data_IF_885448151584
#
_entry.id   IF_885448151584
#
_cell.length_a   1.000
_cell.length_b   1.000
_cell.length_c   1.000
_cell.angle_alpha   90.00
_cell.angle_beta   90.00
_cell.angle_gamma   90.00
#
_symmetry.space_group_name_H-M   'P 1'
#
loop_
_entity.id
_entity.type
_entity.pdbx_description
1 polymer ?
#
# COMPACT_ATOMS: atom_id res chain seq x y z
N UNK A 1 -25.77 -22.25 -20.64
CA UNK A 1 -24.85 -21.68 -19.55
C UNK A 1 -23.25 -21.94 -19.91
N UNK A 2 -22.58 -20.44 -20.09
CA UNK A 2 -21.41 -20.33 -20.74
C UNK A 2 -20.77 -20.12 -19.29
N UNK A 3 -20.07 -20.94 -18.64
CA UNK A 3 -18.19 -21.04 -18.12
C UNK A 3 -17.34 -19.78 -19.37
N UNK A 4 -17.30 -18.58 -18.19
CA UNK A 4 -16.38 -17.50 -18.95
C UNK A 4 -15.23 -18.87 -18.35
N UNK A 5 -14.45 -18.68 -19.73
CA UNK A 5 -13.06 -18.98 -19.91
C UNK A 5 -11.90 -18.01 -18.58
N UNK A 6 -11.51 -18.24 -17.71
CA UNK A 6 -10.61 -17.65 -17.28
C UNK A 6 -9.92 -16.33 -18.23
N UNK A 7 -10.20 -15.11 -18.01
CA UNK A 7 -9.47 -13.81 -18.64
C UNK A 7 -7.77 -14.26 -18.69
N UNK A 8 -7.19 -15.00 -19.21
CA UNK A 8 -6.05 -15.42 -19.23
C UNK A 8 -4.94 -14.03 -19.13
N UNK A 9 -4.32 -13.64 -18.19
CA UNK A 9 -3.41 -12.34 -17.72
C UNK A 9 -2.10 -12.94 -18.84
N UNK A 10 -2.10 -11.47 -19.52
CA UNK A 10 -0.70 -11.86 -20.57
C UNK A 10 0.30 -11.22 -19.55
N UNK A 11 1.56 -11.55 -19.65
CA UNK A 11 2.47 -10.83 -19.06
C UNK A 11 3.51 -10.78 -19.95
N UNK A 12 4.09 -10.08 -20.24
CA UNK A 12 5.39 -9.09 -20.72
C UNK A 12 5.95 -9.04 -20.11
N UNK A 13 7.65 -9.60 -19.79
CA UNK A 13 9.00 -8.91 -19.03
C UNK A 13 9.95 -8.76 -20.40
N UNK A 14 10.36 -7.55 -20.14
CA UNK A 14 11.44 -6.91 -20.74
C UNK A 14 12.36 -6.31 -20.20
N UNK A 15 13.59 -6.29 -20.24
CA UNK A 15 14.48 -5.34 -19.99
C UNK A 15 14.40 -3.43 -20.32
N UNK A 16 14.41 -2.79 -19.54
CA UNK A 16 13.54 -1.67 -19.62
C UNK A 16 15.21 -0.81 -20.36
N UNK A 17 14.67 -0.63 -21.68
CA UNK A 17 15.45 0.14 -22.41
C UNK A 17 14.44 1.34 -22.70
N UNK A 18 15.01 2.56 -23.40
CA UNK A 18 14.86 3.72 -24.19
C UNK A 18 13.68 3.02 -25.29
N UNK A 19 14.36 2.12 -25.88
CA UNK A 19 13.12 1.69 -27.04
C UNK A 19 12.03 0.96 -26.93
N UNK A 20 12.46 0.12 -25.55
CA UNK A 20 11.28 -0.64 -24.61
C UNK A 20 10.22 0.18 -24.43
N UNK A 21 10.20 1.09 -23.55
CA UNK A 21 9.71 1.74 -22.95
C UNK A 21 8.77 3.03 -24.13
N UNK A 22 9.68 3.22 -25.28
CA UNK A 22 8.71 4.07 -26.59
C UNK A 22 7.82 2.70 -27.07
N UNK A 23 8.26 1.65 -27.00
CA UNK A 23 7.62 0.63 -27.90
C UNK A 23 5.94 0.59 -26.44
N UNK A 24 5.78 1.01 -25.64
CA UNK A 24 4.62 1.13 -24.92
C UNK A 24 4.11 1.98 -26.04
N UNK A 25 3.59 2.93 -26.45
CA UNK A 25 2.87 3.94 -27.38
C UNK A 25 2.20 2.93 -27.98
N UNK A 26 2.52 1.40 -28.76
CA UNK A 26 2.20 0.71 -29.65
C UNK A 26 1.32 -0.36 -29.21
N UNK A 27 0.76 -0.26 -27.59
CA UNK A 27 0.29 -1.13 -26.74
C UNK A 27 -1.38 -0.79 -25.65
N UNK A 28 -2.10 -0.15 -26.74
CA UNK A 28 -2.89 0.61 -26.43
C UNK A 28 -3.76 -0.12 -25.06
N UNK A 29 -3.56 -1.89 -25.23
CA UNK A 29 -4.38 -2.45 -24.05
C UNK A 29 -3.33 -3.09 -22.82
N UNK A 30 -2.60 -2.35 -22.48
CA UNK A 30 -1.73 -2.37 -21.49
C UNK A 30 -2.65 -1.92 -20.28
N UNK A 31 -2.76 -2.83 -19.47
CA UNK A 31 -3.40 -2.32 -18.04
C UNK A 31 -2.45 -1.78 -16.92
N UNK A 32 -1.09 -2.36 -16.87
CA UNK A 32 0.06 -2.16 -15.87
C UNK A 32 0.92 -2.19 -16.53
N UNK A 33 1.71 -1.28 -15.95
CA UNK A 33 3.11 -1.23 -16.84
C UNK A 33 4.12 -0.92 -14.80
N UNK A 34 4.90 -2.52 -15.03
CA UNK A 34 5.40 -2.38 -13.90
C UNK A 34 7.24 -1.81 -13.80
N UNK A 35 8.05 -1.03 -13.30
CA UNK A 35 9.08 -0.32 -13.59
C UNK A 35 10.11 -0.94 -12.44
N UNK A 36 10.73 -2.12 -12.33
CA UNK A 36 11.49 -2.85 -11.23
C UNK A 36 13.33 -2.11 -11.50
N UNK A 37 13.64 -1.49 -10.63
CA UNK A 37 14.65 -1.20 -10.69
C UNK A 37 15.46 0.75 -9.58
N UNK A 38 16.37 1.25 -10.31
CA UNK A 38 16.42 2.41 -9.92
C UNK A 38 15.65 3.18 -10.66
N UNK A 39 15.91 4.68 -9.52
CA UNK A 39 15.30 5.83 -10.36
C UNK A 39 15.16 6.82 -9.15
N UNK A 40 15.00 8.38 -9.78
CA UNK A 40 14.78 9.22 -8.56
C UNK A 40 13.76 9.99 -9.33
N UNK A 41 13.69 11.03 -8.35
CA UNK A 41 12.44 12.44 -8.90
C UNK A 41 13.06 13.33 -9.84
N UNK A 42 14.50 13.17 -9.19
CA UNK A 42 15.17 14.80 -9.96
C UNK A 42 16.09 13.88 -11.30
N UNK A 43 16.37 12.84 -11.73
CA UNK A 43 17.11 12.25 -13.01
C UNK A 43 16.23 11.81 -13.74
N UNK A 44 15.31 10.48 -13.46
CA UNK A 44 14.52 10.23 -13.92
C UNK A 44 14.41 8.75 -13.64
N UNK A 45 13.79 7.74 -14.55
CA UNK A 45 13.69 6.02 -14.36
C UNK A 45 14.89 5.77 -14.87
N UNK A 46 15.78 5.21 -14.55
CA UNK A 46 17.33 4.50 -15.00
C UNK A 46 16.73 3.68 -15.82
N UNK A 47 17.36 3.46 -17.10
CA UNK A 47 17.03 2.09 -18.57
C UNK A 47 18.36 1.50 -18.48
N UNK A 48 18.23 0.20 -19.39
CA UNK A 48 19.40 0.09 -19.38
C UNK A 48 19.77 0.49 -20.89
N UNK A 49 21.03 1.09 -21.48
CA UNK A 49 21.74 1.82 -22.64
C UNK A 49 22.21 0.20 -23.54
N UNK A 50 22.34 1.00 -24.42
CA UNK A 50 23.38 -0.33 -25.40
C UNK A 50 24.60 -0.57 -24.85
N UNK A 51 25.16 0.20 -24.28
CA UNK A 51 26.27 -0.19 -23.24
C UNK A 51 26.21 -0.92 -22.12
N UNK A 52 25.07 -1.49 -21.50
CA UNK A 52 24.80 -1.90 -19.96
C UNK A 52 24.71 -0.70 -19.46
N UNK A 53 25.31 0.38 -19.77
CA UNK A 53 25.05 1.28 -18.53
C UNK A 53 23.42 1.99 -17.97
N UNK A 54 23.16 2.29 -16.79
CA UNK A 54 21.88 2.79 -16.68
C UNK A 54 21.96 4.21 -16.96
N UNK A 55 21.23 4.85 -17.61
CA UNK A 55 21.17 6.18 -17.79
C UNK A 55 19.66 6.29 -17.79
N UNK A 56 19.25 7.56 -17.04
CA UNK A 56 18.22 8.08 -16.89
C UNK A 56 17.54 8.80 -17.69
N UNK A 57 16.28 7.92 -18.17
CA UNK A 57 15.09 8.70 -19.07
C UNK A 57 14.50 9.54 -18.72
N UNK A 58 15.16 10.69 -19.54
CA UNK A 58 14.20 12.14 -19.39
C UNK A 58 12.74 11.92 -19.36
N UNK A 59 12.18 13.13 -18.16
CA UNK A 59 11.04 12.91 -17.98
C UNK A 59 9.76 13.53 -19.61
N UNK A 60 10.31 14.11 -20.07
CA UNK A 60 9.45 14.75 -21.56
C UNK A 60 9.47 13.36 -22.42
N UNK A 61 10.04 12.29 -22.26
CA UNK A 61 10.18 11.36 -23.06
C UNK A 61 9.41 9.88 -22.67
N UNK A 62 9.03 9.95 -21.56
CA UNK A 62 8.59 9.28 -20.45
C UNK A 62 7.17 9.85 -20.37
N UNK A 63 7.08 11.24 -20.47
CA UNK A 63 5.65 11.87 -20.69
C UNK A 63 4.95 11.46 -21.99
N UNK A 64 5.80 11.36 -23.45
CA UNK A 64 5.46 11.59 -24.68
C UNK A 64 4.84 9.83 -24.37
N UNK A 65 5.41 8.75 -23.63
CA UNK A 65 4.15 7.58 -23.64
C UNK A 65 2.88 7.27 -23.31
N UNK A 66 2.62 7.77 -22.17
CA UNK A 66 1.60 8.07 -20.89
C UNK A 66 0.74 9.01 -21.62
N UNK A 67 0.82 10.39 -21.99
CA UNK A 67 0.22 11.62 -22.35
C UNK A 67 -0.77 11.45 -23.32
N UNK A 68 -0.24 10.14 -24.32
CA UNK A 68 -0.89 10.62 -25.90
C UNK A 68 -2.12 9.70 -25.55
N UNK A 69 -3.48 10.63 -26.06
CA UNK A 69 -4.79 10.41 -26.30
C UNK A 69 -5.27 8.68 -26.28
N UNK A 70 -4.66 8.30 -25.71
CA UNK A 70 -5.09 6.44 -25.25
C UNK A 70 -6.06 6.98 -24.13
N UNK A 71 -7.58 6.18 -24.77
CA UNK A 71 -9.17 5.74 -23.60
C UNK A 71 -8.48 5.50 -22.33
N UNK A 72 -7.75 5.02 -21.96
CA UNK A 72 -7.06 3.53 -21.04
C UNK A 72 -5.50 4.44 -20.59
N UNK A 73 -5.29 4.64 -19.17
CA UNK A 73 -4.66 4.88 -18.78
C UNK A 73 -3.98 4.20 -18.12
N UNK A 74 -2.79 3.21 -18.32
CA UNK A 74 -2.10 2.16 -17.28
C UNK A 74 -2.21 2.69 -15.58
N UNK A 75 -2.12 1.61 -14.79
CA UNK A 75 -1.76 1.61 -13.91
C UNK A 75 -0.10 1.19 -14.00
N UNK A 76 0.73 2.55 -12.94
CA UNK A 76 2.17 2.50 -13.32
C UNK A 76 2.47 1.90 -12.16
N UNK A 77 3.01 0.60 -11.71
CA UNK A 77 3.94 0.21 -10.52
C UNK A 77 5.49 0.22 -10.76
N UNK A 78 5.93 0.93 -9.64
CA UNK A 78 7.29 1.08 -9.33
C UNK A 78 7.80 0.32 -7.67
N UNK A 79 8.85 -0.58 -8.32
CA UNK A 79 9.60 -0.92 -6.99
C UNK A 79 10.92 -0.19 -7.53
N UNK A 80 11.20 0.28 -6.38
CA UNK A 80 12.75 1.32 -6.21
C UNK A 80 12.89 1.65 -5.25
N UNK A 81 14.22 1.67 -4.93
CA UNK A 81 14.26 1.75 -3.33
C UNK A 81 14.48 3.41 -3.25
N UNK A 82 14.53 4.55 -3.86
CA UNK A 82 14.46 6.00 -3.20
C UNK A 82 12.81 6.13 -3.02
N UNK A 83 12.74 7.08 -2.22
CA UNK A 83 11.10 7.52 -1.63
C UNK A 83 11.56 9.25 -1.75
N UNK A 84 12.63 9.45 -2.78
CA UNK A 84 12.44 11.05 -2.57
C UNK A 84 11.40 11.69 -3.74
N UNK A 85 10.03 11.47 -3.61
CA UNK A 85 9.03 11.88 -4.29
C UNK A 85 9.10 11.29 -6.09
N UNK A 86 10.08 10.07 -6.25
CA UNK A 86 9.64 9.62 -7.60
C UNK A 86 8.01 9.05 -8.33
N UNK A 87 7.30 8.77 -7.40
CA UNK A 87 6.04 8.38 -7.39
C UNK A 87 5.34 9.21 -7.54
N UNK A 88 5.51 10.49 -7.35
CA UNK A 88 4.86 11.94 -7.27
C UNK A 88 5.10 12.36 -9.02
N UNK A 89 6.33 12.15 -8.71
CA UNK A 89 6.77 12.99 -10.27
C UNK A 89 6.33 12.04 -11.09
N UNK A 90 6.34 10.78 -11.27
CA UNK A 90 6.17 10.32 -12.66
C UNK A 90 4.51 10.12 -12.58
N UNK A 91 3.74 10.11 -11.34
CA UNK A 91 2.24 10.76 -11.56
C UNK A 91 1.73 11.68 -12.64
N UNK A 92 2.75 13.27 -12.34
CA UNK A 92 2.65 14.45 -12.53
C UNK A 92 2.79 14.50 -14.07
N UNK A 93 3.93 13.59 -14.51
CA UNK A 93 4.91 13.74 -15.44
C UNK A 93 4.07 12.52 -16.72
N UNK A 94 3.77 11.61 -16.29
CA UNK A 94 2.67 10.61 -17.34
C UNK A 94 1.00 10.77 -16.74
N UNK A 95 0.51 11.75 -16.18
CA UNK A 95 -0.68 12.05 -16.10
C UNK A 95 -1.69 10.95 -15.87
N UNK A 96 -0.95 10.16 -15.11
CA UNK A 96 -1.78 8.53 -14.62
C UNK A 96 -2.81 8.79 -13.25
N UNK A 97 -3.40 8.16 -13.49
CA UNK A 97 -4.95 8.02 -11.92
C UNK A 97 -4.46 7.58 -10.86
N UNK A 98 -2.95 6.60 -11.21
CA UNK A 98 -2.47 5.98 -10.08
C UNK A 98 -0.97 5.39 -10.36
N UNK A 99 -0.04 5.98 -9.61
CA UNK A 99 1.62 5.77 -9.69
C UNK A 99 1.50 4.88 -7.96
N UNK A 100 1.59 3.12 -8.13
CA UNK A 100 1.86 2.52 -6.59
C UNK A 100 3.12 1.98 -6.56
N UNK A 101 3.65 3.20 -5.56
CA UNK A 101 5.31 2.75 -5.59
C UNK A 101 5.47 2.04 -4.30
N UNK A 102 6.41 0.90 -4.49
CA UNK A 102 7.21 -0.39 -3.62
C UNK A 102 7.96 -0.22 -3.10
N UNK A 103 8.45 -0.13 -1.85
CA UNK A 103 9.88 0.09 -1.40
C UNK A 103 10.16 -1.81 -1.35
N UNK A 104 11.56 -1.39 -2.62
CA UNK A 104 12.38 -2.71 -2.13
C UNK A 104 13.84 -2.69 -1.21
N UNK A 105 13.49 -2.39 -0.51
CA UNK A 105 14.62 -2.27 0.94
C UNK A 105 14.15 -3.30 1.62
N UNK A 106 12.82 -3.62 1.46
CA UNK A 106 12.33 -4.93 2.71
C UNK A 106 11.60 -6.06 1.54
N UNK A 107 12.25 -6.78 0.74
CA UNK A 107 12.30 -8.45 -0.14
C UNK A 107 11.24 -8.90 0.24
N UNK A 108 10.98 -9.21 1.38
CA UNK A 108 9.78 -10.05 1.82
C UNK A 108 8.26 -9.62 1.60
N UNK A 109 8.74 -8.39 2.23
CA UNK A 109 7.25 -7.34 2.30
C UNK A 109 6.75 -6.64 0.87
N UNK A 110 8.09 -6.49 0.05
CA UNK A 110 7.57 -5.98 -1.46
C UNK A 110 6.79 -7.35 -1.71
N UNK A 111 7.61 -8.29 -2.19
CA UNK A 111 6.83 -9.94 -2.54
C UNK A 111 5.45 -10.36 -2.26
N UNK A 112 5.20 -9.78 -1.28
CA UNK A 112 3.40 -10.34 0.01
C UNK A 112 2.90 -9.18 -0.94
N UNK A 113 3.27 -7.74 -0.80
CA UNK A 113 2.47 -6.86 -1.02
C UNK A 113 2.18 -7.02 -2.63
N UNK A 114 2.92 -7.44 -3.45
CA UNK A 114 3.11 -7.24 -5.15
C UNK A 114 2.00 -8.51 -5.20
N UNK A 115 2.15 -9.65 -4.47
CA UNK A 115 1.66 -11.04 -5.00
C UNK A 115 -0.15 -10.94 -4.58
N UNK A 116 -0.19 -10.20 -3.41
CA UNK A 116 -1.67 -9.59 -2.83
C UNK A 116 -2.13 -8.66 -3.82
N UNK A 117 -1.41 -7.68 -4.20
CA UNK A 117 -1.76 -6.51 -5.40
C UNK A 117 -2.56 -6.93 -6.25
N UNK A 118 -1.93 -7.39 -7.09
CA UNK A 118 -1.81 -8.29 -8.92
C UNK A 118 -2.94 -9.41 -8.37
N UNK A 119 -3.19 -10.28 -7.23
CA UNK A 119 -4.20 -11.16 -7.46
C UNK A 119 -5.27 -10.30 -7.03
N UNK A 120 -5.51 -9.14 -6.59
CA UNK A 120 -6.96 -8.15 -6.32
C UNK A 120 -7.34 -7.84 -7.44
N UNK A 121 -6.19 -7.00 -8.05
CA UNK A 121 -6.88 -6.03 -9.38
C UNK A 121 -7.23 -7.41 -10.44
N UNK A 122 -6.24 -8.62 -10.39
CA UNK A 122 -6.97 -9.92 -11.80
C UNK A 122 -8.14 -10.20 -11.57
N UNK A 123 -8.75 -10.12 -9.93
CA UNK A 123 -9.46 -10.09 -9.59
C UNK A 123 -11.10 -9.19 -9.70
N UNK A 124 -10.65 -8.39 -10.34
CA UNK A 124 -11.68 -7.36 -10.84
C UNK A 124 -11.56 -6.09 -9.65
N UNK A 125 -10.87 -6.41 -8.44
CA UNK A 125 -10.86 -5.05 -7.44
C UNK A 125 -10.44 -4.17 -8.26
N UNK A 126 -10.84 -2.62 -7.67
CA UNK A 126 -10.32 -1.30 -7.77
C UNK A 126 -8.88 -1.44 -7.37
N UNK A 127 -8.20 -0.67 -7.93
CA UNK A 127 -6.68 -0.34 -7.66
C UNK A 127 -6.29 0.63 -6.17
N UNK A 128 -7.55 1.09 -5.59
CA UNK A 128 -7.68 1.34 -4.13
C UNK A 128 -7.49 0.02 -3.18
N UNK A 129 -8.59 -0.21 -3.37
CA UNK A 129 -9.21 -2.08 -2.80
C UNK A 129 -8.14 -3.06 -2.93
N UNK A 130 -7.77 -2.72 -4.03
CA UNK A 130 -6.12 -3.94 -4.10
C UNK A 130 -4.84 -3.64 -3.40
N UNK A 131 -4.89 -2.07 -3.60
CA UNK A 131 -3.37 -1.36 -2.50
C UNK A 131 -3.96 -1.90 -1.28
N UNK A 132 -5.51 -1.06 -0.76
CA UNK A 132 -6.06 -1.05 0.78
C UNK A 132 -5.30 -2.69 1.27
N UNK A 133 -6.07 -3.62 0.33
CA UNK A 133 -5.86 -5.12 0.77
C UNK A 133 -4.95 -5.38 0.83
N UNK A 134 -3.91 -5.49 -0.34
CA UNK A 134 -2.27 -5.88 0.00
C UNK A 134 -1.70 -5.39 1.06
N UNK A 135 -1.74 -3.97 1.32
CA UNK A 135 -1.03 -2.93 2.67
C UNK A 135 -1.66 -4.12 4.12
N UNK A 136 -2.95 -4.46 4.32
CA UNK A 136 -3.66 -4.67 5.32
C UNK A 136 -3.28 -6.24 5.81
N UNK A 137 -3.15 -7.30 4.53
CA UNK A 137 -2.32 -8.81 4.30
C UNK A 137 -1.07 -8.93 5.04
N UNK A 138 -0.08 -7.67 5.54
CA UNK A 138 1.07 -8.19 6.09
C UNK A 138 0.30 -8.04 7.48
N UNK A 139 -0.72 -7.77 8.22
CA UNK A 139 -1.13 -8.34 9.36
C UNK A 139 -1.46 -9.74 9.61
N UNK A 140 -1.81 -10.46 8.25
CA UNK A 140 -2.36 -12.38 8.76
C UNK A 140 -0.89 -12.51 9.24
N UNK A 141 0.34 -12.00 9.30
CA UNK A 141 1.14 -13.18 9.92
C UNK A 141 1.30 -12.30 11.48
N UNK A 142 0.15 -10.94 11.68
CA UNK A 142 0.29 -10.74 13.23
C UNK A 142 -1.01 -11.25 13.85
N UNK A 143 -1.75 -12.26 13.05
CA UNK A 143 -2.88 -13.03 13.71
C UNK A 143 -3.34 -12.94 15.12
N UNK A 144 -1.82 -13.56 15.63
CA UNK A 144 -1.74 -13.92 17.06
C UNK A 144 -1.59 -12.57 17.95
N UNK A 145 -0.95 -11.75 17.60
CA UNK A 145 -1.17 -10.36 18.03
C UNK A 145 -2.61 -10.04 17.97
N UNK A 146 -3.00 -10.05 17.14
CA UNK A 146 -4.72 -9.50 16.60
C UNK A 146 -5.57 -10.55 17.61
N UNK A 147 -5.49 -11.41 17.93
CA UNK A 147 -6.10 -12.40 19.18
C UNK A 147 -5.88 -12.08 19.91
N UNK A 148 -4.65 -12.14 20.80
CA UNK A 148 -3.82 -11.73 21.84
C UNK A 148 -4.66 -9.90 22.56
N UNK A 149 -4.42 -9.59 21.93
CA UNK A 149 -4.66 -8.06 21.84
C UNK A 149 -6.38 -8.19 22.14
N UNK A 150 -6.74 -8.72 21.22
CA UNK A 150 -8.37 -8.90 21.32
C UNK A 150 -8.79 -9.63 22.75
N UNK A 151 -8.26 -10.77 22.67
CA UNK A 151 -8.37 -11.44 24.07
C UNK A 151 -8.40 -10.52 25.83
N UNK A 152 -7.39 -9.50 25.95
CA UNK A 152 -6.97 -8.22 26.67
C UNK A 152 -8.24 -7.61 26.49
N UNK A 153 -8.64 -7.05 25.39
CA UNK A 153 -9.55 -5.82 25.08
C UNK A 153 -11.18 -6.69 25.84
N UNK A 154 -11.21 -7.49 25.13
CA UNK A 154 -12.69 -8.52 25.96
C UNK A 154 -12.22 -8.49 27.01
N UNK A 155 -11.34 -8.64 28.16
CA UNK A 155 -11.14 -8.48 29.57
C UNK A 155 -12.29 -7.81 30.52
N UNK A 156 -12.62 -8.55 31.15
CA UNK A 156 -14.10 -6.72 32.10
C UNK A 156 -13.20 -6.02 32.74
N UNK A 157 -12.19 -6.54 33.01
CA UNK A 157 -11.03 -5.23 34.05
C UNK A 157 -10.15 -4.37 33.13
N UNK A 158 -9.98 -4.59 31.74
CA UNK A 158 -8.77 -3.70 30.60
C UNK A 158 -9.99 -2.90 30.39
N UNK A 159 -9.32 -1.49 30.90
CA UNK A 159 -10.20 -0.40 29.91
C UNK A 159 -9.21 0.44 29.30
N UNK A 160 -7.76 0.38 29.24
CA UNK A 160 -7.11 0.64 28.31
C UNK A 160 -5.94 -0.20 27.73
N UNK A 161 -5.49 -0.42 26.22
CA UNK A 161 -4.57 -0.93 25.66
C UNK A 161 -3.57 -0.15 25.45
N UNK A 162 -2.04 0.15 25.83
CA UNK A 162 -1.09 0.86 25.36
C UNK A 162 0.07 -0.37 24.65
N UNK A 163 -0.10 0.42 23.34
CA UNK A 163 1.36 -0.24 22.15
C UNK A 163 1.84 0.47 21.94
N UNK A 164 3.32 -0.24 22.28
CA UNK A 164 4.17 1.11 21.99
C UNK A 164 5.40 -0.17 21.31
N UNK A 165 6.39 0.19 20.79
CA UNK A 165 7.50 0.15 20.05
C UNK A 165 7.86 1.39 18.62
N UNK A 166 8.88 0.70 18.08
CA UNK A 166 9.99 1.85 17.01
C UNK A 166 9.01 2.66 16.53
N UNK A 167 9.49 3.42 15.88
CA UNK A 167 8.73 4.26 14.53
C UNK A 167 8.50 3.38 13.22
N UNK A 168 7.19 3.00 12.65
CA UNK A 168 7.15 2.77 11.31
C UNK A 168 6.20 1.30 11.34
N UNK A 169 6.37 0.80 12.63
CA UNK A 169 6.50 -1.19 13.25
C UNK A 169 4.82 -1.07 12.99
N UNK A 170 3.49 -0.35 12.24
CA UNK A 170 2.49 -0.34 11.69
C UNK A 170 1.61 -0.89 13.23
N UNK A 171 1.88 0.23 14.15
CA UNK A 171 1.21 0.26 15.56
C UNK A 171 -0.30 0.62 14.90
N UNK A 172 -0.36 1.85 14.78
CA UNK A 172 -1.97 2.17 13.71
C UNK A 172 -2.43 1.20 13.04
N UNK A 173 -1.98 0.28 12.62
CA UNK A 173 -2.77 -0.59 11.47
C UNK A 173 -3.06 -1.80 12.45
N UNK A 174 -2.28 -2.34 13.48
CA UNK A 174 -2.44 -3.34 13.67
C UNK A 174 -3.69 -2.77 14.90
N UNK A 175 -3.83 -1.51 15.56
CA UNK A 175 -4.90 -1.28 16.15
C UNK A 175 -6.24 -0.99 15.36
N UNK A 176 -5.75 -0.82 13.93
CA UNK A 176 -7.29 -0.93 13.26
C UNK A 176 -7.46 -2.02 12.82
N UNK A 177 -6.81 -2.73 12.58
CA UNK A 177 -6.80 -4.92 12.19
C UNK A 177 -7.97 -5.36 14.13
N UNK A 178 -7.37 -5.56 15.04
CA UNK A 178 -8.05 -5.40 15.88
C UNK A 178 -9.17 -4.84 16.07
N UNK A 179 -9.57 -3.48 15.82
CA UNK A 179 -10.73 -2.53 15.96
C UNK A 179 -11.62 -3.51 15.19
N UNK A 180 -11.51 -3.38 14.14
CA UNK A 180 -12.06 -3.99 12.53
C UNK A 180 -12.75 -5.27 13.17
N UNK A 181 -11.60 -6.46 13.71
CA UNK A 181 -11.62 -7.64 13.84
C UNK A 181 -12.68 -8.14 15.31
N UNK A 182 -12.35 -6.87 16.25
CA UNK A 182 -13.67 -6.85 17.15
C UNK A 182 -14.98 -6.26 16.85
N UNK A 183 -15.51 -5.35 16.00
CA UNK A 183 -16.77 -4.85 15.64
C UNK A 183 -17.23 -5.67 14.77
N UNK A 184 -16.76 -6.28 14.07
CA UNK A 184 -17.36 -7.42 12.91
C UNK A 184 -17.76 -8.59 13.62
N UNK A 185 -17.54 -8.83 15.24
CA UNK A 185 -17.86 -10.16 15.90
C UNK A 185 -19.25 -9.27 17.23
N UNK A 186 -19.28 -7.91 16.76
CA UNK A 186 -19.76 -7.04 17.63
C UNK A 186 -19.70 -6.88 19.24
N UNK A 187 -18.62 -7.24 19.48
CA UNK A 187 -18.31 -7.06 21.06
C UNK A 187 -17.76 -5.83 21.36
N UNK A 188 -17.53 -4.74 20.32
CA UNK A 188 -17.66 -3.43 20.95
C UNK A 188 -17.87 -2.26 19.79
N UNK A 189 -18.44 -1.30 20.09
CA UNK A 189 -19.68 -0.10 19.83
C UNK A 189 -18.90 0.55 18.72
N UNK A 190 -17.74 1.26 19.73
CA UNK A 190 -16.50 1.87 19.39
C UNK A 190 -15.49 2.07 19.80
N UNK A 191 -14.40 2.35 18.84
CA UNK A 191 -13.16 2.38 19.12
C UNK A 191 -12.58 3.37 18.98
N UNK A 192 -11.86 4.56 19.85
CA UNK A 192 -11.09 5.54 19.78
C UNK A 192 -9.70 5.15 20.25
N UNK A 193 -9.10 6.14 19.22
CA UNK A 193 -7.76 5.74 19.28
C UNK A 193 -6.86 7.13 19.14
N UNK A 194 -5.79 7.56 20.19
CA UNK A 194 -4.99 8.52 20.26
C UNK A 194 -3.52 8.10 19.70
N UNK A 195 -3.04 8.84 19.48
CA UNK A 195 -1.43 8.38 18.64
C UNK A 195 -1.01 9.15 18.72
N UNK A 196 -0.06 9.00 20.07
CA UNK A 196 1.12 10.59 20.53
C UNK A 196 3.10 10.32 19.88
N UNK A 197 3.23 11.28 19.48
CA UNK A 197 4.84 11.02 18.93
C UNK A 197 5.50 11.53 19.86
N UNK A 198 6.73 11.01 20.83
CA UNK A 198 7.42 11.42 21.56
C UNK A 198 9.04 11.54 20.90
N UNK A 199 9.11 13.38 21.30
CA UNK A 199 10.50 13.21 20.81
C UNK A 199 11.70 12.28 20.83
N UNK A 200 11.55 11.01 21.67
CA UNK A 200 13.00 10.23 21.86
C UNK A 200 12.43 8.94 20.62
N UNK A 201 11.96 9.20 19.79
CA UNK A 201 11.62 8.49 18.58
C UNK A 201 10.51 7.08 18.73
N UNK A 202 9.90 7.30 19.98
CA UNK A 202 9.19 6.15 19.78
C UNK A 202 7.12 7.16 20.07
N UNK A 203 6.57 6.27 19.49
CA UNK A 203 5.24 6.66 18.96
C UNK A 203 4.09 5.24 19.82
N UNK A 204 3.34 6.26 20.28
CA UNK A 204 2.56 5.61 21.42
C UNK A 204 1.08 5.65 20.55
N UNK A 205 0.39 4.45 20.53
CA UNK A 205 -0.97 4.11 20.42
C UNK A 205 -2.13 3.87 21.56
N UNK A 206 -2.53 4.73 21.79
CA UNK A 206 -3.67 4.74 22.83
C UNK A 206 -4.75 3.63 22.10
N UNK A 207 -5.63 2.67 22.74
CA UNK A 207 -7.05 2.47 22.24
C UNK A 207 -8.28 2.36 23.24
N UNK A 208 -9.01 3.04 23.07
CA UNK A 208 -10.13 3.24 24.17
C UNK A 208 -11.34 2.45 23.29
N UNK A 209 -12.07 1.48 24.04
CA UNK A 209 -13.03 0.59 23.75
C UNK A 209 -14.62 0.91 24.43
N UNK A 210 -15.13 1.09 23.75
CA UNK A 210 -16.78 1.07 24.31
C UNK A 210 -17.34 -0.04 23.95
N UNK A 211 -17.99 -0.89 24.97
CA UNK A 211 -18.51 -2.03 25.61
C UNK A 211 -20.20 -1.63 25.25
N UNK A 212 -20.32 -3.19 24.48
CA UNK A 212 -21.89 -3.30 23.51
C UNK A 212 -22.99 -3.24 24.46
N UNK A 213 -22.93 -3.65 26.01
CA UNK A 213 -23.49 -4.04 27.17
C UNK A 213 -23.91 -2.55 28.14
N UNK A 214 -23.43 -1.43 27.62
CA UNK A 214 -23.60 -0.37 28.92
C UNK A 214 -24.40 0.18 27.83
N UNK A 215 -25.82 0.28 28.49
CA UNK A 215 -26.71 1.47 28.09
C UNK A 215 -26.41 3.05 28.96
N UNK A 216 -24.99 2.84 29.86
CA UNK A 216 -24.31 4.24 30.20
C UNK A 216 -23.26 4.60 29.57
N UNK A 217 -23.45 5.82 28.93
CA UNK A 217 -22.99 7.12 28.51
C UNK A 217 -21.78 7.30 29.64
N UNK A 218 -20.58 6.39 29.54
CA UNK A 218 -19.75 7.22 30.92
C UNK A 218 -18.15 7.69 30.25
N UNK A 219 -18.51 9.44 29.68
CA UNK A 219 -17.33 10.01 29.13
C UNK A 219 -16.20 10.42 30.04
N UNK A 220 -14.84 9.83 29.44
CA UNK A 220 -13.60 10.08 30.50
C UNK A 220 -12.98 10.23 29.10
N UNK A 221 -12.61 12.19 29.44
CA UNK A 221 -12.10 13.16 28.52
C UNK A 221 -10.54 13.16 29.46
N UNK A 222 -9.51 13.05 28.62
CA UNK A 222 -8.34 13.63 28.58
C UNK A 222 -7.31 13.68 29.69
N UNK A 223 -5.96 13.43 29.25
CA UNK A 223 -5.23 14.27 29.02
C UNK A 223 -3.62 13.76 28.02
N UNK A 224 -3.20 15.26 27.69
CA UNK A 224 -2.24 15.41 27.01
C UNK A 224 -0.83 15.45 27.44
N UNK A 225 0.64 15.03 27.04
CA UNK A 225 1.59 15.59 27.21
C UNK A 225 2.51 14.83 25.75
#
# INVERSE_FOLDING_TARGET
>A
MHEGSPRGVQLACQVATPATVHALRLCPNVKVVHFFGHGSAQEGLYLEGDDFTATPLPWPDLAAVFQQANACRPIIVLSAHSNDGLGSTVADVCGVSYVVWVDLSHHSAHKDFLTHFYTQLVGGATVQASFLHAKTRRFCERSHEVGHIGAYILHPSVRLVVISGPPGMGKTSLVTAVAQHLHVRAKVHALVYISTIHDHGMSLVQMYVLPSHSNSVIPYNLFVS
#
